data_IF_639899642596
#
_entry.id   IF_639899642596
#
_cell.length_a   1.000
_cell.length_b   1.000
_cell.length_c   1.000
_cell.angle_alpha   90.00
_cell.angle_beta   90.00
_cell.angle_gamma   90.00
#
_symmetry.space_group_name_H-M   'P 1'
#
loop_
_entity.id
_entity.type
_entity.pdbx_description
1 polymer ?
#
# COMPACT_ATOMS: atom_id res chain seq x y z
N UNK A 1 -19.68 -19.54 53.89
CA UNK A 1 -18.70 -20.28 54.07
C UNK A 1 -18.10 -21.27 53.20
N UNK A 2 -18.09 -20.91 51.77
CA UNK A 2 -16.73 -20.95 51.07
C UNK A 2 -17.26 -20.25 50.29
N UNK A 3 -16.19 -19.20 49.72
CA UNK A 3 -15.61 -18.06 48.82
C UNK A 3 -14.85 -18.95 47.21
N UNK A 4 -15.54 -19.51 46.93
CA UNK A 4 -15.23 -20.15 45.17
C UNK A 4 -14.39 -18.46 44.43
N UNK A 5 -13.13 -17.76 44.35
CA UNK A 5 -13.31 -16.95 43.58
C UNK A 5 -12.63 -17.40 42.45
N UNK A 6 -13.11 -17.32 41.44
CA UNK A 6 -13.14 -17.75 39.62
C UNK A 6 -12.57 -16.53 39.42
N UNK A 7 -10.97 -16.69 38.86
CA UNK A 7 -10.36 -15.44 38.68
C UNK A 7 -10.13 -15.89 36.73
N UNK A 8 -11.17 -15.15 36.13
CA UNK A 8 -10.96 -15.07 34.79
C UNK A 8 -9.96 -14.38 34.17
N UNK A 9 -8.92 -14.83 34.08
CA UNK A 9 -8.08 -14.18 33.40
C UNK A 9 -8.43 -14.01 31.79
N UNK A 10 -9.12 -12.99 31.49
CA UNK A 10 -9.03 -11.79 30.06
C UNK A 10 -7.61 -11.77 29.51
N UNK A 11 -6.96 -12.32 29.43
CA UNK A 11 -5.82 -12.55 28.43
C UNK A 11 -6.15 -11.17 27.40
N UNK A 12 -6.20 -10.02 27.41
CA UNK A 12 -6.47 -9.10 26.29
C UNK A 12 -5.23 -9.45 25.22
N UNK A 13 -5.59 -9.75 24.29
CA UNK A 13 -4.75 -9.78 23.13
C UNK A 13 -4.67 -8.78 22.25
N UNK A 14 -3.29 -7.83 23.11
CA UNK A 14 -3.58 -6.70 22.61
C UNK A 14 -2.79 -6.94 21.24
N UNK A 15 -3.43 -7.17 19.79
CA UNK A 15 -2.70 -6.78 18.36
C UNK A 15 -2.25 -5.72 18.29
N UNK A 16 -0.87 -5.81 18.47
CA UNK A 16 0.31 -5.35 18.10
C UNK A 16 0.39 -4.83 16.53
N UNK A 17 -0.33 -3.71 16.00
CA UNK A 17 -0.22 -3.31 14.72
C UNK A 17 1.25 -2.90 14.92
N UNK A 18 2.23 -4.02 14.07
CA UNK A 18 3.08 -3.63 13.63
C UNK A 18 3.84 -2.13 13.20
N UNK A 19 5.49 -1.99 13.21
CA UNK A 19 5.49 -0.65 13.31
C UNK A 19 4.84 -0.13 11.63
N UNK A 20 4.33 0.94 11.73
CA UNK A 20 3.66 1.74 10.37
C UNK A 20 5.07 2.04 9.66
N UNK A 21 5.04 1.86 8.82
CA UNK A 21 6.26 2.33 7.72
C UNK A 21 5.68 4.20 7.96
N UNK A 22 7.22 4.74 7.56
CA UNK A 22 7.39 5.73 7.93
C UNK A 22 6.28 6.32 6.23
N UNK A 23 5.32 7.43 6.93
CA UNK A 23 4.38 7.90 5.93
C UNK A 23 5.37 9.33 4.88
N UNK A 24 5.09 8.57 3.62
CA UNK A 24 5.43 9.53 3.01
C UNK A 24 4.53 10.36 2.41
N UNK A 25 4.87 11.42 1.97
CA UNK A 25 3.60 12.41 1.79
C UNK A 25 3.03 11.38 0.23
N UNK A 26 1.45 11.93 -0.17
CA UNK A 26 1.17 10.56 -0.96
C UNK A 26 1.57 11.11 -2.50
N UNK A 27 1.44 10.15 -3.43
CA UNK A 27 1.88 10.01 -4.45
C UNK A 27 1.20 11.25 -5.70
N UNK A 28 1.70 11.52 -6.12
CA UNK A 28 1.09 12.78 -7.18
C UNK A 28 0.60 12.42 -8.36
N UNK A 29 -0.17 11.22 -9.40
CA UNK A 29 0.22 10.49 -10.39
C UNK A 29 -0.22 11.04 -11.44
N UNK A 30 0.08 10.80 -12.37
CA UNK A 30 -0.35 11.07 -13.79
C UNK A 30 -0.60 10.33 -15.07
N UNK A 31 -1.33 10.10 -15.88
CA UNK A 31 -1.26 9.53 -17.07
C UNK A 31 -0.10 10.11 -17.78
N UNK A 32 1.40 9.63 -18.79
CA UNK A 32 1.96 10.19 -19.75
C UNK A 32 2.40 9.45 -20.77
N UNK A 33 2.62 10.11 -21.91
CA UNK A 33 3.06 9.35 -23.18
C UNK A 33 4.54 9.10 -23.19
N UNK A 34 5.06 8.04 -23.31
CA UNK A 34 6.05 6.96 -23.67
C UNK A 34 6.34 6.66 -24.74
N UNK A 35 7.51 7.00 -25.53
CA UNK A 35 7.76 6.91 -26.95
C UNK A 35 7.89 4.92 -26.90
N UNK A 36 7.43 4.16 -27.19
CA UNK A 36 7.66 2.77 -27.38
C UNK A 36 6.54 2.11 -26.38
N UNK A 37 6.53 3.07 -25.18
CA UNK A 37 5.52 1.73 -24.30
C UNK A 37 3.81 2.34 -24.56
N UNK A 38 4.16 3.76 -24.36
CA UNK A 38 2.73 3.86 -24.83
C UNK A 38 2.33 4.91 -23.58
N UNK A 39 0.96 5.21 -23.13
CA UNK A 39 0.42 5.52 -22.10
C UNK A 39 0.86 5.22 -20.82
N UNK A 40 1.99 5.71 -19.58
CA UNK A 40 2.20 5.22 -18.41
C UNK A 40 1.90 6.00 -17.58
N UNK A 41 1.41 5.23 -16.17
CA UNK A 41 1.50 6.08 -14.40
C UNK A 41 2.56 6.47 -14.29
N UNK A 42 2.78 7.62 -14.48
CA UNK A 42 4.11 8.32 -13.97
C UNK A 42 3.45 9.69 -12.49
N UNK A 43 4.81 9.78 -11.51
CA UNK A 43 4.97 10.27 -10.46
C UNK A 43 5.05 12.08 -10.60
N UNK A 44 5.18 12.76 -9.99
CA UNK A 44 5.12 14.28 -9.97
C UNK A 44 6.89 14.28 -10.86
N UNK A 45 7.67 13.56 -10.33
CA UNK A 45 8.99 13.71 -10.61
C UNK A 45 9.31 12.76 -12.07
N UNK A 46 8.40 12.62 -12.97
CA UNK A 46 8.27 11.79 -14.17
C UNK A 46 8.89 10.69 -14.03
N UNK A 47 9.03 10.01 -12.57
CA UNK A 47 9.15 8.66 -12.28
C UNK A 47 7.72 7.59 -12.84
N UNK A 48 8.02 6.55 -13.81
CA UNK A 48 7.08 5.47 -14.26
C UNK A 48 6.78 4.63 -13.07
N UNK A 49 5.40 4.57 -12.54
CA UNK A 49 5.39 3.10 -11.78
C UNK A 49 5.06 2.14 -12.05
N UNK A 50 6.07 1.10 -11.57
CA UNK A 50 6.09 -0.58 -11.77
C UNK A 50 4.76 -0.74 -11.06
N UNK A 51 3.85 -2.02 -11.39
CA UNK A 51 2.70 -2.69 -10.66
C UNK A 51 3.77 -4.13 -10.64
N UNK A 52 4.12 -4.80 -9.49
CA UNK A 52 4.27 -6.04 -9.51
C UNK A 52 3.56 -6.95 -9.94
N UNK A 53 3.35 -7.76 -11.17
CA UNK A 53 2.48 -8.92 -12.10
C UNK A 53 1.79 -9.84 -10.55
N UNK A 54 3.07 -10.17 -9.67
CA UNK A 54 2.01 -11.02 -8.71
C UNK A 54 0.91 -10.92 -7.74
N UNK A 55 0.79 -9.05 -7.73
CA UNK A 55 -0.21 -8.75 -6.53
C UNK A 55 -1.61 -8.84 -6.83
N UNK A 56 -2.28 -8.57 -6.01
CA UNK A 56 -3.69 -8.76 -6.15
C UNK A 56 -4.11 -7.94 -6.00
N UNK A 57 -5.07 -7.33 -6.76
CA UNK A 57 -6.38 -6.05 -6.96
C UNK A 57 -7.55 -6.24 -5.91
N UNK A 58 -7.91 -7.61 -5.75
CA UNK A 58 -9.41 -8.24 -5.29
C UNK A 58 -9.04 -9.47 -4.08
N UNK A 59 -8.79 -9.43 -2.63
CA UNK A 59 -8.25 -7.83 -2.07
C UNK A 59 -7.07 -7.81 -2.10
N UNK A 60 -6.80 -6.44 -2.28
CA UNK A 60 -5.42 -5.94 -2.43
C UNK A 60 -4.27 -6.34 -1.90
N UNK A 61 -3.51 -7.02 -2.20
CA UNK A 61 -2.55 -7.29 -1.11
C UNK A 61 -0.86 -7.33 -2.52
N UNK A 62 -0.06 -6.88 -1.61
CA UNK A 62 1.51 -7.16 -2.18
C UNK A 62 2.15 -8.46 -1.80
N UNK A 63 2.99 -9.00 -2.79
CA UNK A 63 4.40 -9.33 -2.62
C UNK A 63 5.56 -9.24 -2.28
N UNK A 64 5.66 -7.70 -2.55
CA UNK A 64 6.71 -6.82 -2.97
C UNK A 64 6.70 -6.84 -1.12
N UNK A 65 7.83 -7.11 -0.49
CA UNK A 65 8.09 -7.04 1.49
C UNK A 65 8.97 -7.12 1.34
N UNK A 66 10.06 -6.12 2.15
CA UNK A 66 11.50 -6.10 2.98
C UNK A 66 11.78 -5.62 2.13
N UNK A 67 13.26 -6.67 2.06
CA UNK A 67 14.39 -5.96 0.57
C UNK A 67 13.64 -5.58 -0.68
N UNK A 68 12.95 -6.69 -1.03
CA UNK A 68 12.07 -5.60 -2.46
C UNK A 68 11.82 -4.22 -2.58
N UNK A 69 11.10 -4.03 -1.40
CA UNK A 69 10.51 -2.56 -1.16
C UNK A 69 11.62 -1.47 -0.88
N UNK A 70 12.49 -1.96 -0.94
CA UNK A 70 13.52 -0.99 -0.68
C UNK A 70 14.43 -1.39 -1.84
N UNK A 71 14.38 -1.95 -3.13
CA UNK A 71 15.28 -1.59 -4.79
C UNK A 71 13.54 -1.37 -5.40
N UNK A 72 12.38 -1.52 -4.94
CA UNK A 72 11.21 -1.10 -5.59
C UNK A 72 10.23 -0.02 -4.70
N UNK A 73 11.01 0.84 -4.35
CA UNK A 73 10.24 1.63 -2.81
C UNK A 73 8.65 2.02 -3.61
N UNK A 74 7.53 1.51 -2.72
CA UNK A 74 5.90 1.88 -3.01
C UNK A 74 6.18 3.42 -3.21
N UNK A 75 4.92 3.73 -4.27
CA UNK A 75 4.10 4.96 -4.11
C UNK A 75 3.29 5.07 -3.07
N UNK A 76 3.55 5.67 -2.25
CA UNK A 76 3.07 6.14 -1.13
C UNK A 76 1.37 6.74 -1.72
N UNK A 77 0.65 6.02 -0.96
CA UNK A 77 -0.92 6.70 -1.14
C UNK A 77 -1.37 7.32 0.35
N UNK A 78 -0.71 7.43 1.04
CA UNK A 78 -1.38 8.26 1.92
C UNK A 78 -2.76 7.82 2.66
N UNK A 79 -3.24 8.15 3.69
CA UNK A 79 -4.68 7.95 4.14
C UNK A 79 -5.42 8.81 3.37
N UNK A 80 -5.83 9.85 2.38
CA UNK A 80 -6.34 10.30 1.52
C UNK A 80 -6.14 9.24 -0.13
N UNK A 81 -5.44 8.72 -0.16
CA UNK A 81 -4.85 8.26 -1.50
C UNK A 81 -4.40 9.05 -2.04
N UNK A 82 -3.74 8.60 -3.31
CA UNK A 82 -3.07 9.16 -4.27
C UNK A 82 -4.00 10.15 -5.16
N UNK A 83 -3.44 11.82 -5.22
CA UNK A 83 -3.78 12.82 -6.59
C UNK A 83 -3.75 11.85 -7.88
N UNK A 84 -4.58 12.04 -8.76
CA UNK A 84 -4.58 11.17 -9.78
C UNK A 84 -4.53 12.88 -10.89
N UNK A 85 -4.15 12.72 -12.15
CA UNK A 85 -4.57 13.12 -13.20
C UNK A 85 -4.56 12.31 -14.69
N UNK A 86 -6.15 11.99 -15.22
CA UNK A 86 -5.95 11.23 -16.25
C UNK A 86 -5.94 9.83 -15.85
N UNK A 87 -6.22 9.64 -14.90
CA UNK A 87 -6.33 7.66 -14.24
C UNK A 87 -7.90 7.26 -14.42
N UNK A 88 -8.90 6.91 -14.94
CA UNK A 88 -9.69 7.02 -14.56
C UNK A 88 -10.17 5.77 -14.14
N UNK A 89 -10.21 5.43 -12.78
CA UNK A 89 -9.87 4.67 -11.73
C UNK A 89 -10.09 3.15 -11.57
N UNK A 90 -9.86 2.80 -12.65
CA UNK A 90 -9.48 1.34 -13.44
C UNK A 90 -8.06 1.26 -14.11
N UNK A 91 -7.19 1.06 -13.48
CA UNK A 91 -5.88 0.22 -13.95
C UNK A 91 -6.48 -1.07 -14.16
N UNK A 92 -7.19 -1.12 -15.55
CA UNK A 92 -7.70 -2.66 -16.03
C UNK A 92 -6.76 -3.42 -15.97
N UNK A 93 -6.49 -4.49 -16.08
CA UNK A 93 -5.30 -5.27 -16.61
C UNK A 93 -6.84 -6.09 -17.51
#
# INVERSE_FOLDING_TARGET
MTRLLIAVIVAAFVSACGPSAPEHAPADLRVAFVSGLGDVVADSQGRTLYRFDLDSASPPATNCAGPCATLWPPAAAGAAGPTTDGIDGGLDE
#
